data_IF_991604790202
#
_entry.id   IF_991604790202
#
_cell.length_a   1.000
_cell.length_b   1.000
_cell.length_c   1.000
_cell.angle_alpha   90.00
_cell.angle_beta   90.00
_cell.angle_gamma   90.00
#
_symmetry.space_group_name_H-M   'P 1'
#
loop_
_entity.id
_entity.type
_entity.pdbx_description
1 polymer ?
#
# COMPACT_ATOMS: atom_id res chain seq x y z
N UNK A 1 20.03 -16.13 25.20
CA UNK A 1 20.22 -16.07 23.83
C UNK A 1 19.09 -15.27 23.12
N UNK A 2 19.35 -13.44 22.84
CA UNK A 2 18.68 -13.20 22.09
C UNK A 2 18.69 -13.76 20.85
N UNK A 3 17.82 -14.82 20.29
CA UNK A 3 17.26 -15.44 19.12
C UNK A 3 17.35 -14.21 18.47
N UNK A 4 18.01 -13.62 17.20
CA UNK A 4 17.84 -13.07 16.18
C UNK A 4 16.64 -13.95 15.16
N UNK A 5 15.49 -13.60 15.75
CA UNK A 5 14.56 -14.09 14.60
C UNK A 5 14.55 -13.76 13.54
N UNK A 6 15.20 -14.23 12.55
CA UNK A 6 15.52 -14.30 10.85
C UNK A 6 13.74 -13.99 10.51
N UNK A 7 12.76 -13.19 10.45
CA UNK A 7 12.00 -12.64 10.01
C UNK A 7 12.11 -12.93 8.30
N UNK A 8 11.51 -14.80 8.16
CA UNK A 8 11.58 -15.22 6.75
C UNK A 8 10.49 -14.34 6.25
N UNK A 9 10.46 -13.65 5.61
CA UNK A 9 9.55 -12.89 4.59
C UNK A 9 9.17 -13.90 3.33
N UNK A 10 8.28 -14.62 3.41
CA UNK A 10 6.99 -15.15 2.58
C UNK A 10 6.79 -14.11 1.34
N UNK A 11 7.26 -14.30 0.93
CA UNK A 11 7.22 -13.65 -0.84
C UNK A 11 6.35 -14.96 -1.64
N UNK A 12 5.50 -14.06 -2.43
CA UNK A 12 4.98 -14.97 -3.12
C UNK A 12 4.44 -14.64 -4.39
N UNK A 13 4.38 -15.11 -5.40
CA UNK A 13 4.00 -14.67 -6.85
C UNK A 13 2.67 -16.22 -7.40
N UNK A 14 1.66 -15.47 -8.21
CA UNK A 14 1.04 -16.40 -8.97
C UNK A 14 1.17 -15.62 -10.16
N UNK A 15 1.02 -16.77 -11.55
CA UNK A 15 0.83 -16.00 -12.71
C UNK A 15 -0.54 -17.00 -13.51
N UNK A 16 -1.39 -15.99 -13.81
CA UNK A 16 -2.35 -16.53 -14.26
C UNK A 16 -2.49 -16.56 -16.05
N UNK A 17 -2.87 -17.40 -16.91
CA UNK A 17 -2.79 -17.22 -18.14
C UNK A 17 -4.12 -17.93 -18.80
N UNK A 18 -4.94 -17.04 -19.46
CA UNK A 18 -5.91 -17.66 -20.31
C UNK A 18 -6.20 -17.17 -21.66
N UNK A 19 -6.49 -18.30 -22.07
CA UNK A 19 -6.58 -18.45 -24.28
C UNK A 19 -7.85 -18.69 -24.56
N UNK A 20 -8.37 -17.76 -24.98
CA UNK A 20 -9.68 -17.98 -25.69
C UNK A 20 -10.34 -17.63 -27.02
N UNK A 21 -10.56 -17.93 -28.14
CA UNK A 21 -10.73 -17.10 -29.14
C UNK A 21 -9.97 -16.03 -30.21
N UNK A 22 -8.63 -16.38 -29.61
CA UNK A 22 -7.85 -15.68 -30.30
C UNK A 22 -7.59 -14.24 -28.77
N UNK A 23 -8.41 -14.52 -27.88
CA UNK A 23 -8.01 -13.18 -26.47
C UNK A 23 -6.82 -14.07 -25.49
N UNK A 24 -5.99 -13.10 -25.28
CA UNK A 24 -5.14 -13.65 -24.28
C UNK A 24 -5.36 -13.04 -23.39
N UNK A 25 -5.37 -13.39 -21.82
CA UNK A 25 -5.24 -12.66 -20.52
C UNK A 25 -4.16 -13.21 -20.06
N UNK A 26 -3.50 -12.48 -19.46
CA UNK A 26 -2.63 -12.54 -18.62
C UNK A 26 -2.51 -11.85 -17.25
N UNK A 27 -2.61 -12.35 -15.86
CA UNK A 27 -2.11 -11.49 -14.89
C UNK A 27 -1.20 -11.87 -13.75
N UNK A 28 -0.43 -11.25 -12.97
CA UNK A 28 0.58 -11.65 -12.70
C UNK A 28 0.45 -10.37 -11.14
N UNK A 29 0.07 -11.62 -9.94
CA UNK A 29 0.10 -11.09 -8.42
C UNK A 29 1.35 -11.36 -8.18
N UNK A 30 1.68 -10.32 -7.02
CA UNK A 30 2.83 -10.38 -6.28
C UNK A 30 2.30 -10.36 -4.52
N UNK A 31 2.42 -10.94 -3.75
CA UNK A 31 2.63 -10.83 -2.21
C UNK A 31 3.46 -10.93 -1.49
N UNK A 32 3.52 -10.04 0.14
CA UNK A 32 4.55 -11.39 0.77
C UNK A 32 3.15 -11.80 2.25
N UNK A 33 3.41 -12.31 3.01
CA UNK A 33 2.40 -13.11 3.20
C UNK A 33 3.28 -12.65 5.03
N UNK A 34 2.68 -13.02 6.37
CA UNK A 34 2.72 -12.45 7.61
C UNK A 34 3.87 -11.46 7.70
N UNK A 35 3.68 -10.06 7.74
CA UNK A 35 4.63 -8.91 8.16
C UNK A 35 4.54 -7.99 8.75
N UNK A 36 4.74 -8.37 10.02
CA UNK A 36 4.74 -6.85 10.73
C UNK A 36 5.79 -6.05 10.93
N UNK A 37 5.53 -5.09 10.98
CA UNK A 37 6.07 -3.75 10.69
C UNK A 37 6.24 -2.40 11.98
N UNK A 38 7.01 -2.00 12.54
CA UNK A 38 6.43 -1.02 13.48
C UNK A 38 7.12 -0.04 12.47
N UNK A 39 5.81 1.06 12.31
CA UNK A 39 5.85 2.07 11.18
C UNK A 39 5.74 3.50 12.20
N UNK A 40 7.33 3.87 12.24
CA UNK A 40 7.50 5.41 12.72
C UNK A 40 6.97 6.60 12.12
N UNK A 41 6.27 6.75 11.74
CA UNK A 41 6.35 8.27 10.65
C UNK A 41 5.13 8.95 11.49
N UNK A 42 4.77 10.49 10.14
CA UNK A 42 3.68 11.23 10.71
C UNK A 42 2.31 10.80 10.54
N UNK A 43 2.12 9.87 9.88
CA UNK A 43 0.76 8.52 9.63
C UNK A 43 0.26 8.34 10.64
N UNK A 44 1.29 7.74 11.55
CA UNK A 44 1.31 6.72 12.94
C UNK A 44 1.22 7.66 14.14
N UNK A 45 2.29 8.76 14.37
CA UNK A 45 2.32 9.26 15.24
C UNK A 45 2.13 10.99 14.82
N UNK A 46 1.08 11.26 15.53
CA UNK A 46 -0.15 12.36 15.31
C UNK A 46 1.60 13.41 15.63
N UNK A 47 1.51 14.66 15.37
CA UNK A 47 2.92 15.65 16.21
C UNK A 47 3.88 15.06 17.01
N UNK A 48 4.37 14.03 16.31
CA UNK A 48 5.57 13.94 17.02
C UNK A 48 6.83 14.25 17.00
N UNK A 49 6.83 15.27 15.87
CA UNK A 49 7.90 15.82 15.39
C UNK A 49 7.75 17.63 15.83
N UNK A 50 8.74 18.13 16.56
CA UNK A 50 8.98 19.96 16.55
C UNK A 50 8.51 20.36 15.37
N UNK A 51 8.40 20.00 14.42
CA UNK A 51 7.81 20.46 13.03
C UNK A 51 6.23 20.91 13.09
N UNK A 52 6.46 22.19 12.53
CA UNK A 52 5.25 23.15 13.02
C UNK A 52 4.09 22.73 12.13
N UNK A 53 4.10 22.25 10.81
CA UNK A 53 3.78 21.71 9.33
C UNK A 53 3.72 20.27 9.15
N UNK A 54 2.98 19.50 10.54
CA UNK A 54 2.83 17.99 10.05
C UNK A 54 1.13 17.92 9.27
N UNK A 55 0.90 17.49 8.48
CA UNK A 55 -0.33 17.55 7.57
C UNK A 55 -0.90 16.54 8.41
N UNK A 56 -2.20 17.16 8.86
CA UNK A 56 -3.18 16.34 10.03
C UNK A 56 -4.38 15.80 8.62
N UNK A 57 -4.39 14.38 8.59
CA UNK A 57 -5.50 13.64 8.10
C UNK A 57 -6.75 13.40 8.92
N UNK A 58 -7.68 13.22 8.12
CA UNK A 58 -9.01 12.70 9.33
C UNK A 58 -8.94 11.82 10.60
N UNK A 59 -7.94 10.98 9.96
CA UNK A 59 -7.76 9.81 10.93
C UNK A 59 -6.79 10.19 12.41
N UNK A 60 -6.31 11.33 12.22
CA UNK A 60 -6.02 11.42 13.30
C UNK A 60 -6.09 12.84 14.55
N UNK A 61 -7.44 12.69 14.56
CA UNK A 61 -7.99 13.59 14.68
C UNK A 61 -9.05 12.78 16.38
N UNK A 62 -7.91 11.48 16.10
CA UNK A 62 -9.04 10.77 17.23
C UNK A 62 -8.16 10.71 18.60
N UNK A 63 -7.71 11.22 19.19
CA UNK A 63 -6.68 11.27 20.11
C UNK A 63 -7.04 11.66 21.49
N UNK A 64 -7.13 11.18 22.40
CA UNK A 64 -7.10 11.23 23.92
C UNK A 64 -7.45 12.72 24.26
N UNK A 65 -8.30 13.31 24.94
CA UNK A 65 -8.37 14.54 25.54
C UNK A 65 -9.39 14.75 26.99
N UNK A 66 -8.51 15.52 28.14
CA UNK A 66 -8.94 15.56 29.21
C UNK A 66 -10.38 16.29 28.91
N UNK A 67 -11.07 16.46 30.34
CA UNK A 67 -12.25 17.37 30.40
C UNK A 67 -12.02 19.02 30.48
N UNK A 68 -11.33 18.61 31.34
CA UNK A 68 -10.69 20.24 32.00
C UNK A 68 -8.67 20.21 32.62
N UNK A 69 -7.98 19.66 31.38
CA UNK A 69 -6.46 19.93 32.18
C UNK A 69 -5.93 21.01 32.58
N UNK A 70 -6.56 22.78 32.51
CA UNK A 70 -5.88 23.48 33.44
C UNK A 70 -6.64 23.69 34.94
N UNK A 71 -7.58 22.65 35.00
CA UNK A 71 -7.81 22.70 36.57
C UNK A 71 -8.01 21.15 37.07
N UNK A 72 -6.97 20.74 36.35
CA UNK A 72 -6.48 19.32 37.11
C UNK A 72 -7.04 18.08 36.52
N UNK A 73 -8.18 18.20 35.58
CA UNK A 73 -9.35 17.18 35.60
C UNK A 73 -8.87 16.70 34.30
N UNK A 74 -8.28 15.12 34.63
CA UNK A 74 -7.67 13.96 33.76
C UNK A 74 -9.07 12.95 33.35
N UNK A 75 -9.80 13.28 33.76
CA UNK A 75 -10.99 12.49 32.84
C UNK A 75 -11.11 12.13 31.47
N UNK A 76 -11.57 11.44 31.04
CA UNK A 76 -10.97 11.09 29.52
C UNK A 76 -12.52 11.92 28.72
N UNK A 77 -12.70 12.75 27.69
CA UNK A 77 -13.73 12.96 26.74
C UNK A 77 -13.96 12.07 26.29
N UNK A 78 -12.93 11.27 25.46
CA UNK A 78 -12.97 9.99 24.90
C UNK A 78 -11.88 9.28 25.26
N UNK A 79 -12.77 8.12 25.93
CA UNK A 79 -11.85 7.13 26.84
C UNK A 79 -11.00 6.05 26.31
N UNK A 80 -11.97 5.86 24.69
CA UNK A 80 -11.53 4.78 23.29
C UNK A 80 -11.02 5.44 22.64
N UNK A 81 -9.79 6.66 22.62
CA UNK A 81 -9.78 7.20 21.65
C UNK A 81 -8.40 6.50 21.04
N UNK A 82 -8.09 6.76 19.75
CA UNK A 82 -6.87 5.27 18.55
C UNK A 82 -5.75 6.39 19.45
N UNK A 83 -5.63 7.57 19.48
CA UNK A 83 -4.23 7.84 20.10
C UNK A 83 -3.96 8.91 21.25
N UNK A 84 -3.04 8.45 21.89
CA UNK A 84 -2.84 9.18 22.88
C UNK A 84 -2.70 10.84 23.01
N UNK A 85 -3.08 11.39 24.19
CA UNK A 85 -2.96 12.45 24.23
C UNK A 85 -1.93 13.31 23.71
N UNK A 86 -2.08 14.89 22.84
CA UNK A 86 -1.01 15.42 22.49
C UNK A 86 -0.60 16.56 23.24
N UNK A 87 0.33 16.07 23.64
CA UNK A 87 1.53 17.74 24.06
C UNK A 87 2.01 18.28 22.98
N UNK A 88 2.40 19.87 23.55
CA UNK A 88 2.92 20.54 23.00
C UNK A 88 4.15 20.76 23.06
N UNK A 89 4.62 19.93 24.00
CA UNK A 89 6.21 20.03 23.55
C UNK A 89 6.60 18.30 23.63
N UNK A 90 7.67 18.74 22.63
CA UNK A 90 8.35 16.80 22.24
C UNK A 90 8.81 16.05 23.08
N UNK A 91 9.47 16.47 24.51
CA UNK A 91 9.68 15.77 25.33
C UNK A 91 9.01 14.70 25.81
N UNK A 92 7.48 15.37 26.37
CA UNK A 92 6.56 15.11 26.92
C UNK A 92 6.16 13.33 25.68
N UNK A 93 6.09 13.69 24.84
CA UNK A 93 5.55 12.95 23.61
C UNK A 93 6.29 11.48 23.26
N UNK A 94 7.34 11.10 23.87
CA UNK A 94 8.22 10.05 23.51
C UNK A 94 8.05 9.14 24.50
N UNK A 95 7.69 8.92 25.47
CA UNK A 95 6.86 7.94 26.34
C UNK A 95 5.18 7.53 25.74
N UNK A 96 4.59 8.52 24.75
CA UNK A 96 3.85 8.05 24.25
C UNK A 96 3.83 6.65 22.77
N UNK A 97 4.90 6.74 22.57
CA UNK A 97 5.30 6.66 21.07
C UNK A 97 6.32 6.12 21.24
N UNK A 98 6.68 4.87 21.96
CA UNK A 98 7.54 4.42 22.37
C UNK A 98 7.19 2.98 21.39
N UNK A 99 8.51 1.73 20.89
CA UNK A 99 7.72 0.52 20.44
C UNK A 99 6.64 -0.35 21.12
N UNK A 100 5.83 -0.64 20.74
CA UNK A 100 5.18 -0.74 21.33
C UNK A 100 3.99 -1.99 20.17
N UNK A 101 3.42 -2.77 20.73
CA UNK A 101 2.44 -3.44 20.02
C UNK A 101 1.20 -2.80 19.30
N UNK A 102 0.74 -1.62 19.92
CA UNK A 102 0.09 -0.66 19.47
C UNK A 102 0.05 -0.34 18.21
N UNK A 103 1.57 0.33 17.85
CA UNK A 103 2.16 0.87 16.65
C UNK A 103 3.34 -0.53 15.29
N UNK A 104 2.52 -1.49 16.01
CA UNK A 104 3.14 -3.01 15.07
C UNK A 104 1.94 -2.75 13.97
N UNK A 105 2.40 -2.60 12.85
CA UNK A 105 1.54 -2.69 11.88
C UNK A 105 1.63 -4.12 10.83
N UNK A 106 0.49 -4.47 10.21
CA UNK A 106 0.39 -5.79 9.75
C UNK A 106 0.25 -5.47 7.96
N UNK A 107 1.76 -5.34 7.69
CA UNK A 107 2.25 -4.98 6.55
C UNK A 107 2.07 -6.27 5.27
N UNK A 108 1.60 -7.18 5.58
CA UNK A 108 1.36 -7.97 4.68
C UNK A 108 0.17 -7.73 3.19
N UNK A 109 0.73 -8.23 2.09
CA UNK A 109 -0.43 -7.56 1.37
C UNK A 109 -0.25 -8.35 0.13
N UNK A 110 -1.21 -8.35 -0.93
CA UNK A 110 -1.36 -8.43 -2.17
C UNK A 110 -1.29 -7.52 -3.07
N UNK A 111 -0.92 -7.48 -4.35
CA UNK A 111 -0.80 -6.74 -5.63
C UNK A 111 -0.85 -7.39 -6.54
N UNK A 112 -1.77 -6.76 -7.64
CA UNK A 112 -2.26 -7.28 -8.78
C UNK A 112 -0.88 -5.93 -9.85
N UNK A 113 0.35 -6.80 -10.10
CA UNK A 113 1.28 -5.75 -10.63
C UNK A 113 1.12 -6.02 -11.75
N UNK A 114 0.56 -6.78 -12.81
CA UNK A 114 -0.07 -6.35 -14.20
C UNK A 114 -0.86 -7.65 -14.66
N UNK A 115 -2.10 -6.81 -15.68
CA UNK A 115 -3.22 -7.51 -16.13
C UNK A 115 -2.61 -7.13 -17.43
N UNK A 116 -2.36 -8.00 -18.63
CA UNK A 116 -2.76 -7.61 -19.79
C UNK A 116 -3.73 -8.39 -20.78
N UNK A 117 -4.47 -7.72 -21.48
CA UNK A 117 -5.14 -8.32 -22.40
C UNK A 117 -4.95 -7.74 -23.48
N UNK A 118 -4.91 -9.06 -24.45
CA UNK A 118 -4.20 -9.17 -26.08
C UNK A 118 -5.47 -9.73 -27.02
N UNK A 119 -5.34 -9.13 -27.85
CA UNK A 119 -6.42 -9.92 -29.12
C UNK A 119 -5.54 -10.18 -30.40
N UNK A 120 -5.17 -11.25 -30.89
CA UNK A 120 -4.72 -12.06 -32.27
C UNK A 120 -5.99 -11.84 -33.19
N UNK A 121 -5.66 -10.94 -34.02
CA UNK A 121 -6.83 -11.29 -34.96
C UNK A 121 -6.58 -12.24 -36.53
N UNK A 122 -7.63 -12.75 -36.90
CA UNK A 122 -7.99 -14.37 -37.71
C UNK A 122 -7.12 -13.37 -38.95
N UNK A 123 -5.98 -14.80 -39.41
CA UNK A 123 -5.54 -14.71 -40.49
C UNK A 123 -6.03 -13.91 -41.93
N UNK A 124 -8.22 -14.44 -41.99
CA UNK A 124 -8.79 -13.86 -42.86
C UNK A 124 -8.97 -12.44 -42.74
N UNK A 125 -8.67 -11.43 -41.92
CA UNK A 125 -8.83 -10.69 -42.08
C UNK A 125 -7.60 -9.42 -42.60
N UNK A 126 -6.46 -10.33 -42.33
CA UNK A 126 -4.79 -9.31 -42.04
C UNK A 126 -4.01 -9.57 -43.37
N UNK A 127 -4.52 -10.59 -44.16
CA UNK A 127 -4.22 -11.09 -45.47
C UNK A 127 -4.54 -9.80 -46.52
N UNK A 128 -5.29 -8.91 -46.13
CA UNK A 128 -5.88 -8.58 -47.39
C UNK A 128 -4.74 -7.27 -47.58
N UNK A 129 -4.31 -6.83 -45.74
CA UNK A 129 -3.32 -5.60 -45.57
C UNK A 129 -1.90 -6.29 -45.94
N UNK A 130 -1.33 -7.29 -46.23
CA UNK A 130 -0.44 -7.69 -46.70
C UNK A 130 0.15 -7.90 -45.10
N UNK A 131 -0.27 -8.47 -44.08
CA UNK A 131 -0.05 -8.74 -42.88
C UNK A 131 0.17 -10.62 -41.99
N UNK A 132 1.28 -10.66 -41.81
CA UNK A 132 1.57 -12.09 -41.37
C UNK A 132 0.58 -12.36 -40.00
N UNK A 133 0.62 -11.53 -39.31
CA UNK A 133 0.33 -11.05 -37.59
C UNK A 133 0.20 -9.79 -37.40
N UNK A 134 -1.06 -9.45 -36.80
CA UNK A 134 -1.70 -8.59 -36.34
C UNK A 134 -2.38 -8.94 -34.42
N UNK A 135 -1.82 -8.53 -33.49
CA UNK A 135 -2.06 -8.47 -31.93
C UNK A 135 -2.36 -7.11 -31.44
N UNK A 136 -3.26 -7.30 -30.58
CA UNK A 136 -3.25 -5.81 -29.94
C UNK A 136 -3.17 -6.09 -28.51
N UNK A 137 -3.11 -4.98 -27.75
CA UNK A 137 -3.11 -5.37 -26.33
C UNK A 137 -3.27 -4.11 -25.66
N UNK A 138 -3.67 -4.47 -24.31
CA UNK A 138 -3.49 -3.22 -23.55
C UNK A 138 -3.05 -4.02 -22.06
N UNK A 139 -2.08 -3.30 -21.64
CA UNK A 139 -1.75 -3.42 -20.15
C UNK A 139 -1.59 -2.55 -18.95
N UNK A 140 -1.91 -3.56 -17.82
CA UNK A 140 -2.51 -2.30 -16.66
C UNK A 140 -1.40 -2.43 -15.29
N UNK A 141 -0.64 -1.99 -15.05
CA UNK A 141 0.18 -2.17 -14.13
C UNK A 141 -0.48 -1.31 -12.46
N UNK A 142 0.08 -2.22 -11.71
CA UNK A 142 0.03 -1.92 -10.13
C UNK A 142 -1.48 -1.73 -10.52
N UNK A 143 -2.54 -2.46 -10.97
CA UNK A 143 -4.04 -2.23 -10.96
C UNK A 143 -4.63 -1.96 -9.77
N UNK A 144 -4.08 -3.29 -8.53
CA UNK A 144 -4.88 -2.89 -7.46
C UNK A 144 -3.80 -3.49 -6.33
N UNK A 145 -3.78 -3.11 -4.97
CA UNK A 145 -2.82 -3.63 -3.68
C UNK A 145 -4.26 -3.35 -2.36
N UNK A 146 -4.01 -4.73 -2.41
CA UNK A 146 -5.06 -5.09 -0.85
C UNK A 146 -3.75 -4.77 0.23
N UNK A 147 -4.04 -4.46 1.54
CA UNK A 147 -3.37 -4.09 2.58
C UNK A 147 -3.61 -3.78 3.60
N UNK A 148 -3.65 -3.96 4.87
CA UNK A 148 -3.76 -3.60 5.86
C UNK A 148 -3.38 -1.79 6.67
N UNK A 149 -2.55 -1.14 5.92
CA UNK A 149 -1.70 -0.57 6.06
C UNK A 149 -2.36 0.37 6.24
N UNK A 150 -2.14 1.93 6.88
CA UNK A 150 -2.96 3.34 6.35
C UNK A 150 -2.71 3.73 4.95
N UNK A 151 -3.80 4.62 4.72
CA UNK A 151 -3.66 5.12 2.84
C UNK A 151 -2.26 5.72 3.07
N UNK A 152 -1.89 5.83 2.04
CA UNK A 152 -0.29 6.63 1.73
C UNK A 152 0.99 5.81 2.02
N UNK A 153 1.09 4.80 2.57
CA UNK A 153 1.85 3.80 3.19
C UNK A 153 1.86 3.03 1.89
N UNK A 154 3.27 2.67 0.69
CA UNK A 154 2.91 1.63 -0.19
C UNK A 154 3.89 0.19 0.58
N UNK A 155 3.29 -0.57 0.81
CA UNK A 155 3.40 -1.94 1.51
C UNK A 155 4.78 -2.74 1.20
N UNK A 156 4.85 -2.20 -0.15
CA UNK A 156 6.38 -2.59 -0.65
C UNK A 156 7.62 -1.85 -0.22
N UNK A 157 7.11 -0.77 -0.13
CA UNK A 157 8.80 -0.21 0.83
C UNK A 157 8.46 0.26 1.97
N UNK A 158 7.38 0.95 2.72
CA UNK A 158 7.25 0.63 3.91
C UNK A 158 7.49 2.07 4.26
N UNK A 159 7.98 2.92 3.19
CA UNK A 159 8.65 4.43 3.62
C UNK A 159 7.52 5.55 3.33
N UNK A 160 7.63 6.52 3.10
CA UNK A 160 6.50 7.91 3.28
C UNK A 160 7.53 8.12 1.79
N UNK A 161 6.95 7.64 0.64
CA UNK A 161 7.12 7.69 -0.78
C UNK A 161 6.57 7.74 -1.92
N UNK A 162 6.79 8.07 -2.51
CA UNK A 162 6.20 8.37 -3.90
C UNK A 162 5.38 6.97 -3.78
N UNK A 163 4.17 6.64 -3.87
CA UNK A 163 3.23 5.46 -4.31
C UNK A 163 3.38 4.43 -5.55
N UNK A 164 3.84 3.16 -5.73
CA UNK A 164 3.93 2.82 -7.34
C UNK A 164 2.95 3.09 -8.10
N UNK A 165 2.64 3.93 -9.19
CA UNK A 165 2.15 4.40 -10.01
C UNK A 165 0.84 3.34 -10.96
N UNK A 166 0.27 3.97 -11.12
CA UNK A 166 -0.90 2.70 -12.18
C UNK A 166 -0.46 3.33 -13.45
N UNK A 167 -0.21 2.81 -14.07
CA UNK A 167 0.08 2.85 -15.79
C UNK A 167 -0.48 1.78 -16.62
N UNK A 168 -0.93 2.59 -17.39
CA UNK A 168 -1.99 1.92 -18.67
C UNK A 168 -1.57 2.14 -19.77
N UNK A 169 -1.23 0.83 -20.46
CA UNK A 169 -0.19 1.12 -21.98
C UNK A 169 -0.89 0.67 -22.80
N UNK A 170 -1.21 1.11 -24.07
CA UNK A 170 -1.52 0.35 -25.44
C UNK A 170 -0.43 -0.03 -26.31
N UNK A 171 -0.24 -0.96 -27.11
CA UNK A 171 0.08 -1.28 -28.21
C UNK A 171 -0.24 -2.41 -29.30
N UNK A 172 0.84 -2.29 -30.25
CA UNK A 172 0.22 -3.10 -31.46
C UNK A 172 1.45 -3.91 -31.63
N UNK A 173 1.51 -5.26 -32.01
CA UNK A 173 2.60 -6.43 -32.73
C UNK A 173 1.99 -6.08 -33.96
N UNK A 174 3.07 -5.90 -34.92
CA UNK A 174 2.84 -6.37 -36.30
C UNK A 174 4.11 -7.13 -36.57
N UNK A 175 3.59 -8.07 -37.85
CA UNK A 175 4.86 -8.96 -38.43
C UNK A 175 4.26 -9.09 -39.71
N UNK A 176 5.11 -8.28 -40.68
CA UNK A 176 5.33 -8.46 -42.43
C UNK A 176 5.11 -9.81 -42.98
#
# INVERSE_FOLDING_TARGET
LVGSEMCIRDSYGINLGLNYKGFDLSAFLQGTGKRDKWIANTLTFPLYSDFKFIPLYKGLGDYWQPVDAANGDYTAVNPNAEFPRIYGNYGNQGSNYRQSDKYLSDASYLRIKNVTLSYTFPKAWITKISLSQLRAFVSVENLATLSSLPKGIDPETLKWDYPAFRTVSFGLNLTL
#
